data_IF_804182398472
#
_entry.id   IF_804182398472
#
_cell.length_a   1.000
_cell.length_b   1.000
_cell.length_c   1.000
_cell.angle_alpha   90.00
_cell.angle_beta   90.00
_cell.angle_gamma   90.00
#
_symmetry.space_group_name_H-M   'P 1'
#
loop_
_entity.id
_entity.type
_entity.pdbx_description
1 polymer ?
#
# COMPACT_ATOMS: atom_id res chain seq x y z
N UNK A 1 -44.46 -17.00 8.44
CA UNK A 1 -43.51 -16.35 6.74
C UNK A 1 -42.79 -17.80 6.53
N UNK A 2 -43.77 -17.65 5.06
CA UNK A 2 -42.87 -18.86 4.36
C UNK A 2 -41.87 -19.02 4.53
N UNK A 3 -40.95 -19.92 4.46
CA UNK A 3 -39.61 -20.20 3.58
C UNK A 3 -39.27 -19.96 2.20
N UNK A 4 -38.66 -19.32 1.53
CA UNK A 4 -38.22 -19.12 0.73
C UNK A 4 -36.93 -20.31 -0.03
N UNK A 5 -37.44 -20.73 -1.01
CA UNK A 5 -36.83 -21.57 -1.52
C UNK A 5 -36.37 -21.28 -3.04
N UNK A 6 -35.23 -21.74 -3.78
CA UNK A 6 -34.67 -20.80 -5.39
C UNK A 6 -34.28 -22.50 -6.03
N UNK A 7 -34.65 -22.60 -7.41
CA UNK A 7 -35.03 -23.66 -8.20
C UNK A 7 -33.65 -24.12 -8.31
N UNK A 8 -32.53 -23.73 -7.71
CA UNK A 8 -31.10 -24.62 -8.20
C UNK A 8 -30.74 -25.11 -6.39
N UNK A 9 -31.08 -24.75 -5.37
CA UNK A 9 -31.31 -24.96 -4.13
C UNK A 9 -31.97 -25.66 -3.33
N UNK A 10 -31.06 -27.05 -3.29
CA UNK A 10 -31.67 -28.56 -2.71
C UNK A 10 -31.38 -28.54 -1.18
N UNK A 11 -30.40 -27.93 -1.10
CA UNK A 11 -29.60 -27.86 0.22
C UNK A 11 -29.37 -27.00 0.55
N UNK A 12 -28.67 -26.22 1.99
CA UNK A 12 -27.77 -25.55 2.46
C UNK A 12 -28.68 -24.66 3.88
N UNK A 13 -28.08 -23.18 3.86
CA UNK A 13 -28.21 -22.62 5.25
C UNK A 13 -29.66 -21.92 5.16
N UNK A 14 -30.52 -22.57 6.76
CA UNK A 14 -31.48 -21.82 6.78
C UNK A 14 -31.34 -20.60 8.03
N UNK A 15 -31.83 -19.63 7.12
CA UNK A 15 -31.42 -18.44 7.37
C UNK A 15 -32.56 -17.25 7.78
N UNK A 16 -32.61 -16.45 8.55
CA UNK A 16 -33.36 -15.41 8.45
C UNK A 16 -32.16 -13.75 7.90
N UNK A 17 -32.83 -13.12 7.34
CA UNK A 17 -32.36 -11.79 7.18
C UNK A 17 -33.43 -10.85 8.29
N UNK A 18 -32.15 -10.05 9.04
CA UNK A 18 -32.26 -8.72 10.37
C UNK A 18 -33.04 -7.89 9.39
N UNK A 19 -32.47 -7.81 8.37
CA UNK A 19 -33.06 -6.34 7.70
C UNK A 19 -34.10 -6.29 6.97
N UNK A 20 -34.48 -7.05 5.82
CA UNK A 20 -35.84 -7.25 5.26
C UNK A 20 -36.77 -8.68 5.79
N UNK A 21 -36.84 -8.81 6.87
CA UNK A 21 -37.16 -9.88 7.91
C UNK A 21 -37.25 -11.54 7.08
N UNK A 22 -37.41 -11.91 5.77
CA UNK A 22 -37.25 -12.55 5.17
C UNK A 22 -36.77 -14.20 5.68
N UNK A 23 -37.40 -15.29 5.12
CA UNK A 23 -36.84 -16.44 5.55
C UNK A 23 -36.60 -17.33 4.42
N UNK A 24 -35.40 -17.98 4.46
CA UNK A 24 -34.70 -18.70 3.21
C UNK A 24 -33.98 -19.79 3.05
N UNK A 25 -33.55 -20.72 2.42
CA UNK A 25 -32.85 -21.21 2.26
C UNK A 25 -31.53 -20.87 1.23
N UNK A 26 -30.68 -20.68 1.37
CA UNK A 26 -29.47 -20.39 0.60
C UNK A 26 -28.62 -21.13 0.65
N UNK A 27 -27.80 -21.52 -0.37
CA UNK A 27 -26.11 -22.07 -0.04
C UNK A 27 -25.17 -21.91 0.84
N UNK A 28 -24.70 -22.75 1.25
CA UNK A 28 -23.88 -23.19 2.95
C UNK A 28 -22.20 -22.46 2.61
N UNK A 29 -22.69 -20.64 3.61
CA UNK A 29 -21.39 -19.43 3.47
C UNK A 29 -22.14 -18.65 2.84
N UNK A 30 -23.52 -17.96 2.50
CA UNK A 30 -23.52 -17.31 2.62
C UNK A 30 -24.09 -15.59 3.16
N UNK A 31 -23.18 -14.68 2.66
CA UNK A 31 -22.66 -13.58 2.93
C UNK A 31 -23.74 -12.41 3.12
N UNK A 32 -24.42 -12.13 1.70
CA UNK A 32 -25.20 -11.36 1.81
C UNK A 32 -27.06 -11.91 1.87
N UNK A 33 -27.61 -11.22 2.02
CA UNK A 33 -29.59 -11.30 1.65
C UNK A 33 -29.83 -11.09 0.09
N UNK A 34 -30.15 -12.24 -0.64
CA UNK A 34 -30.70 -11.82 -2.22
C UNK A 34 -32.20 -11.34 -2.30
N UNK A 35 -32.56 -10.87 -0.98
CA UNK A 35 -33.77 -10.27 -1.45
C UNK A 35 -33.31 -8.43 -1.06
N UNK A 36 -32.56 -8.44 -0.57
CA UNK A 36 -32.64 -6.91 0.00
C UNK A 36 -30.90 -5.81 -0.54
N UNK A 37 -30.28 -7.16 -0.78
CA UNK A 37 -29.05 -7.09 -1.22
C UNK A 37 -27.96 -7.00 0.48
N UNK A 38 -27.88 -7.00 1.42
CA UNK A 38 -27.76 -6.53 2.87
C UNK A 38 -26.65 -7.85 2.90
N UNK A 39 -25.40 -7.16 3.44
CA UNK A 39 -24.27 -7.93 4.04
C UNK A 39 -24.37 -8.29 5.13
N UNK A 40 -24.02 -9.40 5.75
CA UNK A 40 -24.05 -9.45 7.30
C UNK A 40 -25.10 -9.20 8.19
N UNK A 41 -26.23 -9.24 7.07
CA UNK A 41 -27.77 -8.90 7.91
C UNK A 41 -28.54 -11.01 7.97
N UNK A 42 -27.71 -11.65 7.52
CA UNK A 42 -28.40 -13.09 7.72
C UNK A 42 -27.86 -13.76 9.07
N UNK A 43 -28.84 -14.39 9.69
CA UNK A 43 -28.51 -15.55 11.15
C UNK A 43 -29.76 -16.89 10.87
N UNK A 44 -28.80 -17.80 11.67
CA UNK A 44 -29.53 -19.09 11.33
C UNK A 44 -31.21 -18.96 12.15
N UNK A 45 -32.05 -19.58 11.88
CA UNK A 45 -33.21 -19.72 12.70
C UNK A 45 -33.27 -20.30 13.42
N UNK A 46 -32.36 -21.67 13.76
CA UNK A 46 -32.52 -22.05 14.85
C UNK A 46 -30.96 -23.32 14.67
N UNK A 47 -30.01 -22.96 16.06
CA UNK A 47 -28.89 -23.71 15.71
C UNK A 47 -28.64 -24.97 15.96
N UNK A 48 -30.00 -25.44 16.25
CA UNK A 48 -29.73 -26.87 16.24
C UNK A 48 -29.83 -27.55 14.46
N UNK A 49 -30.21 -26.93 13.59
CA UNK A 49 -31.06 -27.03 12.33
C UNK A 49 -30.04 -25.77 10.85
N UNK A 50 -29.15 -25.95 11.65
CA UNK A 50 -28.70 -25.02 10.92
C UNK A 50 -28.61 -24.81 9.25
N UNK A 51 -28.11 -26.26 8.30
CA UNK A 51 -27.87 -26.80 7.36
C UNK A 51 -29.22 -27.59 7.15
N UNK A 52 -30.07 -27.51 6.06
CA UNK A 52 -31.30 -28.43 5.98
C UNK A 52 -32.00 -28.13 4.08
N UNK A 53 -32.30 -29.65 4.08
CA UNK A 53 -32.76 -29.83 2.83
C UNK A 53 -34.09 -29.11 2.70
N UNK A 54 -34.08 -29.03 1.36
CA UNK A 54 -36.23 -28.32 0.66
C UNK A 54 -36.50 -29.28 1.16
N UNK A 55 -36.45 -30.65 1.49
CA UNK A 55 -37.48 -31.99 1.58
C UNK A 55 -37.77 -31.56 3.04
N UNK A 56 -37.38 -31.03 3.97
CA UNK A 56 -37.21 -30.74 5.39
C UNK A 56 -38.00 -29.80 5.30
N UNK A 57 -38.18 -28.75 5.04
CA UNK A 57 -39.21 -27.76 5.26
C UNK A 57 -41.10 -27.91 4.77
N UNK A 58 -40.76 -29.00 4.44
CA UNK A 58 -42.11 -29.53 4.41
C UNK A 58 -42.99 -28.22 3.33
N UNK A 59 -44.64 -28.11 4.19
CA UNK A 59 -45.54 -27.07 3.71
C UNK A 59 -45.26 -25.65 3.72
N UNK A 60 -44.36 -25.58 4.60
CA UNK A 60 -43.60 -24.09 5.48
C UNK A 60 -42.67 -23.47 4.23
N UNK A 61 -42.58 -24.19 2.57
CA UNK A 61 -41.51 -23.72 1.57
C UNK A 61 -42.18 -22.81 0.62
N UNK A 62 -41.95 -22.12 0.24
CA UNK A 62 -42.47 -21.36 -0.99
C UNK A 62 -40.87 -21.10 -2.01
N UNK A 63 -41.67 -21.70 -3.26
CA UNK A 63 -40.69 -21.05 -4.53
C UNK A 63 -41.00 -19.97 -4.89
N UNK A 64 -39.80 -19.54 -4.84
CA UNK A 64 -40.02 -18.29 -5.68
C UNK A 64 -39.62 -18.05 -7.28
N UNK A 65 -39.64 -19.74 -7.70
CA UNK A 65 -38.98 -19.74 -9.05
C UNK A 65 -38.12 -19.10 -9.65
N UNK A 66 -37.02 -18.73 -8.47
CA UNK A 66 -35.83 -17.95 -9.04
C UNK A 66 -34.91 -19.10 -9.39
N UNK A 67 -33.55 -18.59 -9.52
CA UNK A 67 -32.29 -19.29 -9.85
C UNK A 67 -31.39 -18.58 -9.18
N UNK A 68 -30.60 -18.36 -7.98
CA UNK A 68 -29.58 -17.74 -7.44
C UNK A 68 -28.44 -18.36 -8.19
N UNK A 69 -27.46 -16.63 -8.57
CA UNK A 69 -26.58 -16.74 -9.22
C UNK A 69 -25.82 -16.93 -7.92
N UNK A 70 -23.89 -17.12 -8.05
CA UNK A 70 -23.31 -16.64 -6.95
C UNK A 70 -22.86 -15.25 -6.45
N UNK A 71 -23.19 -14.02 -7.12
CA UNK A 71 -23.03 -12.85 -6.82
C UNK A 71 -24.66 -12.41 -5.97
N UNK A 72 -25.53 -13.18 -5.72
CA UNK A 72 -26.57 -12.80 -5.48
C UNK A 72 -27.10 -13.22 -3.63
N UNK A 73 -25.94 -13.82 -3.43
CA UNK A 73 -25.81 -14.31 -2.18
C UNK A 73 -24.40 -14.33 -1.58
N UNK A 74 -23.56 -14.02 -2.39
CA UNK A 74 -22.18 -13.70 -2.01
C UNK A 74 -21.49 -12.49 -1.64
N UNK A 75 -20.55 -12.02 -0.92
CA UNK A 75 -20.48 -10.55 -1.33
C UNK A 75 -18.97 -10.63 -2.33
N UNK A 76 -18.43 -9.22 -2.26
CA UNK A 76 -17.63 -9.32 -3.57
C UNK A 76 -15.78 -10.05 -3.24
N UNK A 77 -15.49 -10.00 -2.37
CA UNK A 77 -14.39 -11.01 -1.47
C UNK A 77 -14.79 -12.25 -2.04
N UNK A 78 -15.62 -12.97 -0.99
CA UNK A 78 -16.29 -14.00 -0.87
C UNK A 78 -16.10 -14.79 -1.95
N UNK A 79 -16.85 -14.18 -3.04
CA UNK A 79 -16.81 -14.79 -4.62
C UNK A 79 -15.85 -14.82 -5.31
N UNK A 80 -14.70 -13.62 -5.11
CA UNK A 80 -13.38 -13.97 -5.67
C UNK A 80 -12.50 -14.47 -5.63
N UNK A 81 -12.49 -15.42 -4.06
CA UNK A 81 -12.05 -16.42 -3.21
C UNK A 81 -12.62 -18.23 -3.54
N UNK A 82 -13.96 -18.13 -3.51
CA UNK A 82 -14.62 -19.18 -4.46
C UNK A 82 -14.91 -19.47 -5.82
N UNK A 83 -15.20 -18.60 -6.42
CA UNK A 83 -15.58 -18.52 -7.43
C UNK A 83 -14.70 -17.87 -8.60
N UNK A 84 -13.56 -17.59 -8.51
CA UNK A 84 -12.55 -16.92 -9.13
C UNK A 84 -12.55 -16.95 -10.52
N UNK A 85 -12.77 -18.05 -11.46
CA UNK A 85 -12.76 -17.28 -12.89
C UNK A 85 -13.95 -17.07 -13.27
N UNK A 86 -15.54 -16.99 -12.55
CA UNK A 86 -16.69 -16.84 -12.62
C UNK A 86 -16.69 -15.27 -12.04
N UNK A 87 -16.05 -14.97 -11.13
CA UNK A 87 -15.72 -13.02 -10.35
C UNK A 87 -14.78 -12.61 -11.85
N UNK A 88 -13.55 -13.38 -12.14
CA UNK A 88 -13.47 -12.73 -13.75
C UNK A 88 -13.76 -12.40 -14.84
N UNK A 89 -14.77 -12.88 -15.18
CA UNK A 89 -16.18 -13.26 -16.17
C UNK A 89 -17.08 -11.87 -15.85
N UNK A 90 -17.21 -11.49 -14.89
CA UNK A 90 -18.53 -10.77 -13.66
C UNK A 90 -17.78 -9.51 -13.82
N UNK A 91 -16.61 -8.71 -13.56
CA UNK A 91 -15.65 -7.82 -14.19
C UNK A 91 -15.43 -7.66 -15.22
N UNK A 92 -16.24 -6.40 -15.46
CA UNK A 92 -16.18 -5.88 -16.86
C UNK A 92 -14.57 -5.43 -17.23
N UNK A 93 -14.03 -5.87 -17.92
CA UNK A 93 -12.40 -5.51 -18.29
C UNK A 93 -12.43 -3.69 -17.88
N UNK A 94 -12.30 -3.15 -17.07
CA UNK A 94 -11.76 -2.04 -16.74
C UNK A 94 -10.14 -1.47 -17.78
N UNK A 95 -10.20 -0.79 -17.85
CA UNK A 95 -8.71 0.55 -18.67
C UNK A 95 -8.15 -0.16 -17.78
N UNK A 96 -6.83 -0.44 -18.22
CA UNK A 96 -5.72 -0.66 -17.95
C UNK A 96 -5.03 0.87 -17.48
N UNK A 97 -4.89 1.35 -16.36
CA UNK A 97 -4.29 2.61 -16.16
C UNK A 97 -3.41 2.59 -15.16
N UNK A 98 -2.23 3.23 -15.08
CA UNK A 98 -1.42 3.48 -13.96
C UNK A 98 -1.80 3.96 -13.26
N UNK A 99 -1.65 3.34 -11.59
CA UNK A 99 -2.19 3.44 -10.26
C UNK A 99 -1.57 4.65 -9.72
N UNK A 100 -1.91 5.80 -10.06
CA UNK A 100 -1.22 7.21 -9.71
C UNK A 100 -1.77 7.25 -8.28
N UNK A 101 -2.89 6.91 -7.66
CA UNK A 101 -3.06 7.34 -6.40
C UNK A 101 -2.45 6.01 -4.86
N UNK A 102 -1.55 5.12 -5.62
CA UNK A 102 -0.65 3.98 -4.89
C UNK A 102 0.58 5.13 -5.48
N UNK A 103 0.96 5.49 -6.20
CA UNK A 103 2.23 6.32 -6.27
C UNK A 103 2.63 7.88 -5.78
N UNK A 104 1.18 8.67 -5.64
CA UNK A 104 0.55 9.40 -4.50
C UNK A 104 0.87 9.07 -3.06
N UNK A 105 0.65 7.79 -2.48
CA UNK A 105 0.77 7.18 -1.43
C UNK A 105 2.23 7.25 -0.57
N UNK A 106 2.80 6.37 -1.79
CA UNK A 106 4.82 5.96 -1.84
C UNK A 106 4.80 7.62 -1.71
N UNK A 107 5.16 8.51 -2.57
CA UNK A 107 5.58 9.43 -2.15
C UNK A 107 5.49 10.33 -1.05
N UNK A 108 4.16 10.34 -0.62
CA UNK A 108 3.85 10.93 0.80
C UNK A 108 4.69 10.23 2.09
N UNK A 109 4.26 8.74 1.80
CA UNK A 109 5.54 7.73 2.81
C UNK A 109 6.93 7.62 3.00
N UNK A 110 7.22 8.32 1.91
CA UNK A 110 9.08 8.27 1.55
C UNK A 110 9.23 10.28 2.57
N UNK A 111 8.19 11.43 2.18
CA UNK A 111 8.54 12.48 2.40
C UNK A 111 8.41 12.32 3.76
N UNK A 112 6.77 11.18 4.46
CA UNK A 112 6.96 11.30 6.02
C UNK A 112 8.08 10.50 6.17
N UNK A 113 8.89 9.83 5.97
CA UNK A 113 10.40 9.12 6.58
C UNK A 113 11.25 10.28 6.23
N UNK A 114 11.20 10.91 5.68
CA UNK A 114 12.52 11.91 5.74
C UNK A 114 12.33 13.04 6.86
N UNK A 115 11.05 13.15 6.92
CA UNK A 115 10.50 14.55 8.14
C UNK A 115 10.56 13.55 9.77
N UNK A 116 10.57 12.45 10.30
CA UNK A 116 10.33 11.87 10.70
C UNK A 116 11.91 11.70 11.40
N UNK A 117 13.05 10.92 10.24
CA UNK A 117 14.23 11.17 10.99
C UNK A 117 15.09 12.90 11.03
N UNK A 118 14.58 13.69 10.04
CA UNK A 118 14.64 15.20 10.24
C UNK A 118 14.81 15.36 12.22
N UNK A 119 13.16 15.39 12.27
CA UNK A 119 12.71 15.46 13.65
C UNK A 119 13.49 14.75 14.78
N UNK A 120 13.61 13.61 14.31
CA UNK A 120 14.23 12.46 15.51
C UNK A 120 15.80 13.46 15.75
N UNK A 121 16.48 13.57 14.38
CA UNK A 121 17.74 14.36 14.52
C UNK A 121 17.67 15.53 15.45
N UNK A 122 16.88 15.99 15.57
CA UNK A 122 16.65 17.53 16.58
C UNK A 122 16.08 17.46 17.83
N UNK A 123 16.14 15.93 18.03
CA UNK A 123 16.05 15.26 19.52
C UNK A 123 14.44 14.50 19.65
N UNK A 124 13.56 14.61 18.63
CA UNK A 124 12.20 14.57 18.68
C UNK A 124 11.33 15.46 18.47
N UNK A 125 11.39 16.81 18.58
CA UNK A 125 11.25 17.89 18.39
C UNK A 125 11.38 19.22 17.71
N UNK A 126 10.95 20.20 17.45
CA UNK A 126 11.03 21.20 16.48
C UNK A 126 10.11 21.64 16.45
N UNK A 127 10.35 23.42 16.98
CA UNK A 127 9.15 24.68 17.08
C UNK A 127 10.12 25.30 16.29
N UNK A 128 8.97 26.04 15.10
CA UNK A 128 9.77 27.59 14.46
C UNK A 128 8.64 28.62 14.91
N UNK A 129 10.20 29.68 14.62
CA UNK A 129 9.45 31.08 15.22
C UNK A 129 8.45 31.50 13.90
N UNK A 130 7.37 31.69 14.06
CA UNK A 130 6.51 32.24 13.49
C UNK A 130 6.71 33.84 13.36
N UNK A 131 7.47 34.18 14.11
CA UNK A 131 7.73 36.01 14.15
C UNK A 131 8.91 36.57 13.15
N UNK A 132 9.54 34.78 12.85
CA UNK A 132 10.99 34.63 12.00
C UNK A 132 10.11 34.82 10.49
N UNK A 133 10.54 35.25 9.15
CA UNK A 133 9.84 35.47 7.69
C UNK A 133 10.38 33.50 7.63
N UNK A 134 10.79 32.91 8.11
CA UNK A 134 11.46 31.31 7.87
C UNK A 134 10.52 30.25 8.72
N UNK A 135 9.66 29.84 8.07
CA UNK A 135 8.70 28.88 8.55
C UNK A 135 7.98 28.32 7.50
N UNK A 136 7.40 26.64 7.34
CA UNK A 136 6.46 26.70 6.44
C UNK A 136 5.42 26.38 6.23
N UNK A 137 4.83 26.83 5.40
CA UNK A 137 3.28 26.69 4.75
C UNK A 137 2.84 25.71 4.44
N UNK A 138 2.26 24.32 4.49
CA UNK A 138 1.84 23.43 4.03
C UNK A 138 0.36 24.00 3.57
N UNK A 139 0.07 22.82 2.26
CA UNK A 139 -1.53 22.52 1.87
C UNK A 139 -1.91 21.34 3.00
N UNK A 140 -3.16 21.10 3.53
CA UNK A 140 -3.96 20.19 4.07
C UNK A 140 -5.36 20.32 3.75
N UNK A 141 -5.83 18.75 3.10
CA UNK A 141 -6.82 18.50 2.89
C UNK A 141 -8.19 17.69 4.28
N UNK A 142 -8.07 19.01 5.22
CA UNK A 142 -8.65 18.69 6.67
C UNK A 142 -10.01 18.12 6.05
N UNK A 143 -10.10 16.80 7.24
CA UNK A 143 -11.82 15.80 6.97
C UNK A 143 -11.83 15.28 5.36
N UNK A 144 -11.03 15.18 4.94
CA UNK A 144 -11.01 14.65 2.84
C UNK A 144 -12.33 15.14 2.73
N UNK A 145 -13.35 16.39 2.82
CA UNK A 145 -14.19 17.37 2.48
C UNK A 145 -14.15 18.15 1.77
N UNK A 146 -13.89 17.76 0.48
CA UNK A 146 -14.35 19.44 -0.61
C UNK A 146 -15.16 20.50 -0.11
N UNK A 147 -14.90 21.64 -0.25
CA UNK A 147 -13.79 22.39 -1.30
C UNK A 147 -13.03 22.89 -0.49
N UNK A 148 -12.35 23.08 0.06
CA UNK A 148 -11.35 24.05 1.02
C UNK A 148 -9.98 23.75 1.50
N UNK A 149 -9.42 22.73 0.55
CA UNK A 149 -7.80 22.81 1.17
C UNK A 149 -7.30 24.36 2.09
N UNK A 150 -7.07 24.01 2.94
CA UNK A 150 -6.04 25.14 3.96
C UNK A 150 -4.91 25.22 3.82
N UNK A 151 -4.29 26.42 3.65
CA UNK A 151 -3.01 26.51 4.43
C UNK A 151 -2.34 26.93 5.14
N UNK A 152 -1.26 25.89 5.69
CA UNK A 152 -1.18 25.84 7.20
C UNK A 152 -0.01 25.98 7.77
N UNK A 153 -0.07 27.08 8.18
CA UNK A 153 1.48 27.97 8.80
C UNK A 153 2.16 26.44 10.21
N UNK A 154 3.09 25.89 9.50
CA UNK A 154 3.46 24.95 10.87
C UNK A 154 4.55 25.86 12.02
N UNK A 155 3.63 25.39 13.34
CA UNK A 155 4.57 26.03 14.36
C UNK A 155 5.22 24.95 15.13
N UNK A 156 4.95 23.36 14.86
CA UNK A 156 5.83 22.86 15.67
C UNK A 156 5.37 21.04 14.83
N UNK A 157 6.64 20.44 14.98
CA UNK A 157 7.03 19.18 14.26
C UNK A 157 7.56 18.20 16.01
N UNK A 158 6.96 17.01 16.50
CA UNK A 158 7.44 16.03 17.08
C UNK A 158 7.02 14.80 16.97
N UNK A 159 8.08 14.05 17.39
CA UNK A 159 7.80 12.52 17.66
C UNK A 159 7.33 11.87 19.04
N UNK A 160 5.83 11.55 18.73
CA UNK A 160 5.42 10.63 20.16
C UNK A 160 4.55 9.19 19.85
N UNK A 161 5.11 8.56 20.20
CA UNK A 161 5.37 7.07 20.68
C UNK A 161 5.68 6.15 19.10
N UNK A 162 6.38 6.97 18.50
CA UNK A 162 7.63 6.82 17.13
C UNK A 162 6.38 6.73 16.12
N UNK A 163 5.60 8.02 16.22
CA UNK A 163 4.42 8.62 15.34
C UNK A 163 4.84 9.94 15.05
N UNK A 164 5.44 10.68 14.22
CA UNK A 164 5.26 12.41 13.54
C UNK A 164 4.13 13.17 13.74
N UNK A 165 4.01 14.06 14.18
CA UNK A 165 2.56 14.84 14.79
C UNK A 165 3.52 16.18 14.19
N UNK A 166 2.01 17.18 13.60
CA UNK A 166 2.39 18.50 13.17
C UNK A 166 1.43 19.19 14.01
N UNK A 167 2.21 20.63 14.41
CA UNK A 167 1.35 21.37 14.77
C UNK A 167 1.70 22.46 14.20
N UNK A 168 -0.28 23.54 13.94
CA UNK A 168 -0.08 24.43 13.02
C UNK A 168 -1.25 25.35 12.87
N UNK A 169 -1.41 26.42 12.37
CA UNK A 169 -2.26 27.89 12.88
C UNK A 169 -2.92 27.86 11.29
N UNK A 170 -3.70 28.03 10.90
CA UNK A 170 -4.53 28.44 9.61
C UNK A 170 -3.96 29.87 9.23
N UNK A 171 -3.29 30.20 7.83
CA UNK A 171 -2.56 31.11 7.60
C UNK A 171 -3.76 32.45 7.64
N UNK A 172 -4.71 32.33 7.46
CA UNK A 172 -5.76 33.14 7.07
C UNK A 172 -5.91 34.19 8.74
N UNK A 173 -6.26 33.29 9.62
CA UNK A 173 -6.79 33.83 10.90
C UNK A 173 -6.06 33.00 12.10
N UNK A 174 -5.21 32.41 11.77
CA UNK A 174 -4.53 31.88 13.07
C UNK A 174 -4.58 30.81 14.05
N UNK A 175 -5.94 30.33 13.36
CA UNK A 175 -6.94 29.50 14.38
C UNK A 175 -5.59 27.96 14.10
N UNK A 176 -5.52 27.19 15.90
CA UNK A 176 -5.24 25.83 15.91
C UNK A 176 -5.85 25.03 14.45
N UNK A 177 -5.05 24.21 13.77
CA UNK A 177 -5.67 22.90 13.19
C UNK A 177 -5.20 22.06 13.15
N UNK A 178 -6.13 20.72 13.34
CA UNK A 178 -6.21 19.94 13.96
C UNK A 178 -6.27 18.71 12.71
N UNK A 179 -4.92 17.59 12.12
CA UNK A 179 -4.33 17.17 11.17
C UNK A 179 -3.51 15.97 11.49
N UNK A 180 -3.94 15.46 10.39
CA UNK A 180 -2.73 14.22 10.15
C UNK A 180 -1.51 13.80 9.17
N UNK A 181 -0.58 13.74 9.09
CA UNK A 181 -0.04 14.01 8.12
C UNK A 181 -0.25 13.05 6.73
N UNK A 182 -1.48 11.95 7.29
CA UNK A 182 -2.00 11.66 5.70
C UNK A 182 -3.14 12.51 4.87
N UNK A 183 -3.08 13.62 5.33
CA UNK A 183 -4.16 14.94 5.18
C UNK A 183 -3.42 15.93 4.45
N UNK A 184 -2.06 16.08 4.57
CA UNK A 184 -1.09 16.64 3.48
C UNK A 184 -0.63 16.54 2.01
N UNK A 185 -1.57 17.53 1.43
CA UNK A 185 -0.43 17.02 -0.32
C UNK A 185 0.51 16.29 0.11
N UNK A 186 0.65 15.39 -1.19
CA UNK A 186 2.04 15.08 -1.40
C UNK A 186 2.89 16.06 -2.16
N UNK A 187 3.87 16.37 -1.72
CA UNK A 187 4.92 17.31 -1.96
C UNK A 187 5.31 18.55 -0.78
N UNK A 188 4.32 18.60 -0.11
CA UNK A 188 4.29 19.62 1.08
C UNK A 188 4.63 19.03 2.54
N UNK A 189 4.92 17.75 2.59
CA UNK A 189 5.39 17.33 3.87
C UNK A 189 7.62 17.42 4.09
N UNK A 190 7.61 17.20 2.24
CA UNK A 190 8.91 17.38 2.44
C UNK A 190 9.58 19.27 1.83
N UNK A 191 8.62 19.69 1.68
CA UNK A 191 8.83 21.32 1.86
C UNK A 191 9.06 22.06 3.26
N UNK A 192 8.57 21.06 4.31
CA UNK A 192 8.58 21.51 5.80
C UNK A 192 10.29 21.40 6.15
N UNK A 193 11.24 20.15 5.23
CA UNK A 193 12.65 19.89 5.47
C UNK A 193 13.23 21.45 4.82
N UNK A 194 13.23 22.28 3.79
CA UNK A 194 13.73 23.44 3.56
C UNK A 194 13.88 24.39 3.86
N UNK A 195 12.92 24.11 5.91
CA UNK A 195 12.46 25.50 6.54
C UNK A 195 13.43 24.75 7.85
N UNK A 196 13.92 23.44 8.00
CA UNK A 196 15.03 23.09 9.39
C UNK A 196 16.41 22.91 9.05
N UNK A 197 16.92 23.71 9.86
CA UNK A 197 18.56 23.43 9.47
C UNK A 197 18.78 21.88 9.83
N UNK A 198 20.11 21.69 8.51
CA UNK A 198 20.73 20.39 9.31
C UNK A 198 21.33 20.49 11.21
N UNK A 199 21.40 19.24 11.62
CA UNK A 199 21.99 19.24 12.85
C UNK A 199 23.80 18.81 12.67
N UNK A 200 24.48 19.27 13.36
CA UNK A 200 25.94 18.62 14.00
C UNK A 200 26.07 16.92 13.34
N UNK A 201 25.40 16.29 13.46
CA UNK A 201 25.25 14.91 12.99
C UNK A 201 24.41 14.10 12.24
N UNK A 202 23.65 15.33 11.29
CA UNK A 202 23.21 14.65 10.35
C UNK A 202 23.11 15.76 9.46
N UNK A 203 23.06 15.89 8.34
CA UNK A 203 22.89 16.89 7.69
C UNK A 203 22.40 16.30 5.78
N UNK A 204 21.42 15.08 5.73
CA UNK A 204 21.16 14.28 5.12
C UNK A 204 19.65 13.22 5.53
N UNK A 205 18.29 13.69 5.09
CA UNK A 205 17.45 12.74 5.24
C UNK A 205 16.91 11.94 3.98
N UNK A 206 17.78 12.73 3.05
CA UNK A 206 17.17 12.44 1.28
C UNK A 206 17.26 10.55 1.44
N UNK A 207 16.31 10.01 1.02
CA UNK A 207 16.25 8.68 0.48
C UNK A 207 17.29 8.00 -0.46
N UNK A 208 18.36 7.66 -0.24
CA UNK A 208 19.05 6.76 -1.06
C UNK A 208 18.96 5.90 -1.76
N UNK A 209 18.89 6.16 -3.10
CA UNK A 209 18.83 5.03 -3.96
C UNK A 209 19.96 4.25 -4.70
N UNK A 210 20.74 3.32 -4.32
CA UNK A 210 21.81 3.02 -5.10
C UNK A 210 21.52 1.79 -5.62
N UNK A 211 22.42 1.04 -6.23
CA UNK A 211 22.59 -0.18 -7.37
C UNK A 211 24.38 -0.19 -7.27
N UNK A 212 24.46 -1.78 -7.06
CA UNK A 212 25.33 -2.06 -7.00
C UNK A 212 26.15 -3.52 -7.85
N UNK A 213 26.85 -2.84 -8.84
CA UNK A 213 27.24 -3.74 -10.35
C UNK A 213 28.35 -4.61 -10.30
N UNK A 214 28.31 -5.71 -10.33
CA UNK A 214 29.41 -6.26 -10.80
C UNK A 214 29.33 -6.72 -12.11
N UNK A 215 30.55 -6.40 -12.50
CA UNK A 215 30.66 -6.75 -14.12
C UNK A 215 31.72 -8.20 -14.90
N UNK A 216 31.85 -8.98 -15.74
CA UNK A 216 33.19 -9.63 -15.76
C UNK A 216 32.47 -11.03 -15.81
N UNK A 217 32.53 -11.94 -17.26
CA UNK A 217 32.02 -13.36 -17.00
C UNK A 217 32.00 -14.36 -16.11
N UNK A 218 33.75 -14.28 -15.82
CA UNK A 218 34.55 -15.00 -14.91
C UNK A 218 33.76 -14.76 -12.76
N UNK A 219 34.27 -13.18 -12.85
CA UNK A 219 33.76 -12.97 -11.79
C UNK A 219 31.67 -12.90 -11.18
N UNK A 220 30.97 -12.94 -12.49
CA UNK A 220 29.62 -12.91 -12.42
C UNK A 220 29.49 -14.14 -11.88
N UNK A 221 30.27 -15.49 -12.73
CA UNK A 221 30.19 -17.10 -12.49
C UNK A 221 30.65 -17.49 -10.93
N UNK A 222 31.73 -16.38 -10.00
CA UNK A 222 32.20 -16.90 -9.14
C UNK A 222 31.27 -16.28 -8.21
N UNK A 223 30.83 -15.32 -8.41
CA UNK A 223 29.57 -15.12 -7.43
C UNK A 223 28.71 -15.57 -7.69
N UNK A 224 27.85 -16.05 -8.91
CA UNK A 224 26.74 -17.59 -8.29
C UNK A 224 27.00 -18.34 -7.50
N UNK A 225 28.36 -18.87 -7.93
CA UNK A 225 28.87 -19.93 -7.62
C UNK A 225 29.55 -20.44 -5.96
N UNK A 226 29.28 -18.82 -5.43
CA UNK A 226 29.77 -18.42 -3.71
C UNK A 226 31.69 -18.41 -3.84
N UNK A 227 31.81 -18.55 -4.98
CA UNK A 227 33.28 -18.79 -4.76
C UNK A 227 33.98 -17.08 -5.31
N UNK A 228 33.18 -16.31 -5.37
CA UNK A 228 33.48 -14.86 -5.47
C UNK A 228 35.20 -14.30 -4.63
N UNK A 229 35.35 -14.82 -3.58
CA UNK A 229 36.18 -14.64 -2.39
C UNK A 229 37.77 -14.95 -3.08
N UNK A 230 38.03 -16.13 -3.32
CA UNK A 230 38.49 -16.48 -4.15
C UNK A 230 39.24 -15.96 -5.54
N UNK A 231 37.92 -15.51 -6.21
CA UNK A 231 38.46 -14.87 -7.23
C UNK A 231 39.15 -13.90 -7.27
N UNK A 232 38.59 -12.46 -6.59
CA UNK A 232 39.33 -11.31 -6.18
C UNK A 232 40.43 -11.65 -5.69
N UNK A 233 40.83 -12.78 -4.67
CA UNK A 233 42.18 -13.64 -4.34
C UNK A 233 43.40 -13.80 -5.25
N UNK A 234 42.44 -14.20 -6.93
CA UNK A 234 43.23 -14.64 -7.57
C UNK A 234 44.05 -13.43 -8.25
N UNK A 235 43.24 -12.52 -8.24
CA UNK A 235 43.90 -10.92 -8.86
C UNK A 235 43.27 -11.08 -10.71
N UNK A 236 42.20 -11.59 -10.76
CA UNK A 236 41.64 -12.01 -12.16
C UNK A 236 40.75 -10.35 -11.87
N UNK A 237 41.10 -10.27 -13.51
CA UNK A 237 40.53 -8.48 -13.91
C UNK A 237 38.92 -8.44 -13.93
N UNK A 238 38.28 -7.77 -12.98
CA UNK A 238 36.82 -6.93 -12.85
C UNK A 238 36.23 -6.10 -12.64
N UNK A 239 35.17 -5.39 -13.24
CA UNK A 239 34.80 -4.04 -12.86
C UNK A 239 33.80 -3.97 -11.98
N UNK A 240 33.92 -2.82 -10.71
CA UNK A 240 32.29 -2.90 -9.79
C UNK A 240 32.23 -1.62 -9.59
N UNK A 241 31.05 -1.27 -9.97
CA UNK A 241 30.53 -0.05 -9.86
C UNK A 241 29.37 0.12 -8.82
N UNK A 242 29.06 1.35 -7.58
CA UNK A 242 28.53 1.68 -7.20
C UNK A 242 28.08 2.84 -7.28
N UNK A 243 26.43 3.17 -7.76
CA UNK A 243 26.39 4.38 -8.27
C UNK A 243 24.99 4.56 -7.35
N UNK A 244 24.54 5.96 -7.06
CA UNK A 244 23.58 6.44 -6.48
C UNK A 244 22.64 7.37 -6.97
N UNK A 245 21.54 6.95 -7.07
CA UNK A 245 20.44 8.11 -7.83
C UNK A 245 19.36 9.00 -7.00
N UNK A 246 18.67 9.97 -7.41
CA UNK A 246 17.68 10.46 -6.91
C UNK A 246 16.14 9.68 -6.79
N UNK A 247 16.36 9.25 -7.64
CA UNK A 247 14.72 8.66 -8.15
C UNK A 247 14.90 6.86 -8.41
N UNK A 248 13.90 6.03 -7.85
CA UNK A 248 13.62 4.71 -8.52
C UNK A 248 13.80 4.34 -9.73
N UNK A 249 13.11 5.40 -10.37
CA UNK A 249 12.88 5.16 -11.77
C UNK A 249 14.43 5.56 -12.36
N UNK A 250 15.23 6.61 -11.86
CA UNK A 250 16.64 6.92 -12.75
C UNK A 250 17.35 5.58 -12.19
N UNK A 251 16.98 5.04 -11.24
CA UNK A 251 18.04 3.99 -11.01
C UNK A 251 17.37 2.91 -12.09
N UNK A 252 16.76 2.30 -12.13
CA UNK A 252 15.65 1.26 -13.00
C UNK A 252 15.97 1.31 -14.75
N UNK A 253 16.15 2.84 -14.73
CA UNK A 253 16.82 2.90 -16.73
C UNK A 253 17.51 2.99 -16.30
N UNK A 254 18.98 3.09 -15.27
CA UNK A 254 20.43 2.60 -15.55
C UNK A 254 20.13 1.01 -15.56
N UNK A 255 19.71 0.68 -15.12
CA UNK A 255 19.56 -1.29 -14.88
C UNK A 255 19.63 -1.17 -16.36
N UNK A 256 18.37 -1.18 -16.77
CA UNK A 256 17.58 -0.96 -18.49
C UNK A 256 18.41 -1.13 -19.28
N UNK A 257 19.08 0.21 -19.23
CA UNK A 257 20.49 0.44 -20.06
C UNK A 257 21.57 -0.29 -20.14
N UNK A 258 22.04 -1.05 -18.95
CA UNK A 258 22.80 -2.32 -19.05
C UNK A 258 22.52 -3.50 -19.91
N UNK A 259 21.03 -3.56 -19.27
CA UNK A 259 20.72 -5.34 -20.36
C UNK A 259 20.21 -4.37 -21.79
N UNK A 260 20.13 -3.16 -22.28
CA UNK A 260 19.89 -2.93 -23.41
C UNK A 260 21.51 -2.53 -24.64
N UNK A 261 22.45 -2.64 -23.95
CA UNK A 261 23.88 -2.46 -23.87
C UNK A 261 24.10 -3.42 -24.88
N UNK A 262 24.23 -3.67 -26.41
CA UNK A 262 24.96 -4.56 -26.93
C UNK A 262 26.39 -4.85 -26.83
N UNK A 263 26.47 -6.45 -26.00
CA UNK A 263 28.04 -6.95 -25.96
C UNK A 263 28.34 -6.64 -24.43
N UNK A 264 27.71 -6.70 -23.21
CA UNK A 264 27.87 -6.43 -21.94
C UNK A 264 26.69 -7.99 -21.36
N UNK A 265 26.80 -9.03 -22.16
CA UNK A 265 25.42 -9.60 -21.32
C UNK A 265 26.09 -10.33 -20.10
N UNK A 266 27.28 -9.82 -19.25
CA UNK A 266 27.72 -10.02 -18.28
C UNK A 266 27.94 -9.68 -16.84
N UNK A 267 26.88 -9.00 -16.49
CA UNK A 267 26.28 -8.21 -15.10
C UNK A 267 25.77 -8.88 -14.26
N UNK A 268 25.83 -8.56 -12.74
CA UNK A 268 25.23 -8.76 -12.08
C UNK A 268 24.88 -7.56 -11.16
N UNK A 269 23.55 -7.50 -10.15
CA UNK A 269 23.10 -6.38 -9.27
C UNK A 269 23.45 -7.33 -8.21
N UNK A 270 24.47 -6.69 -7.03
CA UNK A 270 24.64 -7.31 -6.23
C UNK A 270 23.33 -6.79 -4.81
N UNK A 271 23.30 -7.83 -4.17
CA UNK A 271 22.32 -7.09 -2.97
C UNK A 271 22.67 -6.19 -1.97
N UNK A 272 22.07 -5.56 -1.33
CA UNK A 272 22.88 -4.01 -0.52
C UNK A 272 23.25 -4.61 0.83
N UNK A 273 23.43 -5.72 0.91
CA UNK A 273 24.39 -6.48 2.39
C UNK A 273 25.78 -6.70 1.76
N UNK A 274 25.84 -6.55 1.00
CA UNK A 274 26.56 -7.77 -0.03
C UNK A 274 27.89 -6.37 -0.60
N UNK A 275 27.93 -5.38 0.22
CA UNK A 275 29.29 -4.35 0.02
C UNK A 275 30.79 -5.13 0.28
N UNK A 276 31.42 -5.55 -0.75
CA UNK A 276 32.50 -6.07 -0.67
C UNK A 276 33.41 -5.22 0.07
N UNK A 277 34.52 -5.99 0.57
CA UNK A 277 35.36 -4.74 1.10
C UNK A 277 36.64 -5.05 -0.09
N UNK A 278 36.58 -4.37 -0.93
CA UNK A 278 37.24 -4.18 -2.43
C UNK A 278 37.92 -3.36 -2.57
N UNK A 279 39.51 -3.52 -2.99
CA UNK A 279 40.08 -2.36 -3.31
C UNK A 279 39.59 -1.62 -5.11
N UNK A 280 38.95 -2.19 -5.74
CA UNK A 280 38.76 -1.85 -6.74
C UNK A 280 37.60 -1.37 -6.68
N UNK A 281 36.45 -0.91 -5.96
CA UNK A 281 35.24 -0.39 -5.72
C UNK A 281 35.81 1.49 -6.22
N UNK A 282 34.88 1.33 -7.94
CA UNK A 282 34.19 2.63 -7.95
C UNK A 282 32.84 3.26 -7.42
N UNK A 283 33.16 4.25 -6.82
CA UNK A 283 32.11 5.11 -6.34
C UNK A 283 32.11 6.18 -7.43
N UNK A 284 30.41 6.60 -8.52
CA UNK A 284 29.94 7.13 -9.07
C UNK A 284 28.77 7.67 -8.69
#
# INVERSE_FOLDING_TARGET
>A
MKTKIYNNILHGDWVKCSQCGAIMLLPCGADQCPECCGCGTLSWIDEARQEMNVDDLGADAFNTNHTLKPEDYLDPETLAMEFPEYYKQLKTPMMEHTDFYCLVKRIKQMEYKEVFEAIQAHGGFYEWDVNSDSYPIIAVNIDSICPNPMDVVITKAYVKNNILCLEGEDKEYGNPVQFSCDEVFAGHLSYILDYLPATSTVDSVKSDFSTNVLFGQDAVRAYENGSFQEFVDSYEGYSHIVRSFDTPEEQQAYLTGLNDMDGWHEYRQLESHELLEDPNISYE
#
